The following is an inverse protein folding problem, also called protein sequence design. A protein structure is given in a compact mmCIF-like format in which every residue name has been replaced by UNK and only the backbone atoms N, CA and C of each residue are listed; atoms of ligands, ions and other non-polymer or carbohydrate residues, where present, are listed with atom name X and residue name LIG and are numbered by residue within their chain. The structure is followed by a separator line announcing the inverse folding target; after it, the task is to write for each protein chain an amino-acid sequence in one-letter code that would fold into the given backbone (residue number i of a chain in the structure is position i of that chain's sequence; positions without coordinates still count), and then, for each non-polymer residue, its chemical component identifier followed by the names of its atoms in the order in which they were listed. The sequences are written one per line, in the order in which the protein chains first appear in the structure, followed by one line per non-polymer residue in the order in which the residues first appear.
data_IF_308607680862
#
_entry.id   IF_308607680862
#
_cell.length_a   1.000
_cell.length_b   1.000
_cell.length_c   1.000
_cell.angle_alpha   90.00
_cell.angle_beta   90.00
_cell.angle_gamma   90.00
#
_symmetry.space_group_name_H-M   'P 1'
#
loop_
_entity.id
_entity.type
_entity.pdbx_description
1 polymer ?
#
# COMPACT_ATOMS: atom_id res chain seq x y z
N UNK A 1 6.70 30.74 -39.33
CA UNK A 1 5.85 29.90 -39.36
C UNK A 1 6.28 28.94 -38.82
N UNK A 2 5.62 28.58 -37.28
CA UNK A 2 5.94 27.47 -36.53
C UNK A 2 5.35 26.18 -37.21
N UNK A 3 6.65 25.30 -36.91
CA UNK A 3 6.13 23.58 -37.16
C UNK A 3 4.80 23.19 -37.19
N UNK A 4 4.37 22.28 -37.98
CA UNK A 4 3.19 21.38 -36.80
C UNK A 4 3.76 20.73 -35.93
N UNK A 5 5.02 20.62 -36.12
CA UNK A 5 5.35 19.74 -34.51
C UNK A 5 5.45 20.49 -33.43
N UNK A 6 5.51 21.97 -33.91
CA UNK A 6 5.49 22.78 -32.36
C UNK A 6 4.08 23.33 -31.96
N UNK A 7 3.18 22.87 -32.66
CA UNK A 7 1.76 22.86 -32.66
C UNK A 7 1.31 21.60 -31.62
N UNK A 8 1.75 20.40 -32.08
CA UNK A 8 1.48 19.20 -31.26
C UNK A 8 2.02 18.93 -30.30
N UNK A 9 3.58 19.49 -29.71
CA UNK A 9 4.18 19.54 -28.72
C UNK A 9 3.46 20.16 -27.52
N UNK A 10 3.41 21.54 -27.79
CA UNK A 10 2.41 22.62 -27.23
C UNK A 10 0.94 21.90 -27.02
N UNK A 11 0.00 20.67 -27.41
CA UNK A 11 -0.84 20.71 -27.29
C UNK A 11 -0.59 18.88 -25.97
N UNK A 12 0.65 18.29 -26.75
CA UNK A 12 1.10 16.69 -26.11
C UNK A 12 0.95 17.63 -24.59
N UNK A 13 2.02 18.87 -24.38
CA UNK A 13 2.34 19.36 -22.78
C UNK A 13 1.24 19.72 -22.41
N UNK A 14 0.63 20.35 -22.92
CA UNK A 14 -1.08 20.55 -22.30
C UNK A 14 -2.01 19.82 -21.96
N UNK A 15 -1.70 18.43 -22.23
CA UNK A 15 -2.40 16.85 -22.34
C UNK A 15 -1.44 16.64 -21.21
N UNK A 16 -0.42 16.50 -21.51
CA UNK A 16 0.06 16.06 -20.35
C UNK A 16 0.16 16.40 -18.66
N UNK A 17 -0.17 17.71 -18.95
CA UNK A 17 -0.54 18.52 -17.69
C UNK A 17 -1.51 18.05 -16.71
N UNK A 18 -2.58 17.60 -17.82
CA UNK A 18 -4.18 17.29 -17.08
C UNK A 18 -4.04 15.44 -16.74
N UNK A 19 -2.71 14.93 -17.11
CA UNK A 19 -2.53 13.58 -16.32
C UNK A 19 -2.62 13.58 -14.84
N UNK A 20 -1.45 14.19 -14.71
CA UNK A 20 -1.52 14.64 -13.23
C UNK A 20 -2.85 14.93 -11.92
N UNK A 21 -3.50 15.56 -12.45
CA UNK A 21 -4.81 15.69 -11.80
C UNK A 21 -5.72 14.81 -11.88
N UNK A 22 -5.58 14.23 -12.99
CA UNK A 22 -6.57 12.40 -12.79
C UNK A 22 -6.41 11.46 -11.87
N UNK A 23 -4.90 11.56 -11.34
CA UNK A 23 -4.12 10.78 -10.82
C UNK A 23 -4.40 11.37 -9.42
N UNK A 24 -4.61 12.07 -8.78
CA UNK A 24 -5.01 13.10 -7.46
C UNK A 24 -6.50 12.26 -7.29
N UNK A 25 -7.24 13.03 -8.42
CA UNK A 25 -9.09 12.64 -8.02
C UNK A 25 -9.22 11.33 -8.03
N UNK A 26 -8.42 10.46 -8.08
CA UNK A 26 -8.68 8.56 -7.60
C UNK A 26 -8.87 8.52 -6.43
N UNK A 27 -7.38 8.86 -6.07
CA UNK A 27 -7.62 9.25 -3.92
C UNK A 27 -8.52 9.67 -3.69
N UNK A 28 -9.67 11.43 -3.96
CA UNK A 28 -9.76 12.01 -3.29
C UNK A 28 -11.39 11.32 -3.01
N UNK A 29 -11.52 10.69 -4.31
CA UNK A 29 -13.22 9.95 -4.23
C UNK A 29 -12.97 8.15 -3.74
N UNK A 30 -11.68 8.06 -3.15
CA UNK A 30 -11.54 7.10 -2.61
C UNK A 30 -11.75 7.25 -0.99
N UNK A 31 -12.89 7.49 -0.47
CA UNK A 31 -12.37 7.93 1.05
C UNK A 31 -12.00 6.50 1.46
N UNK A 32 -10.64 7.90 2.83
CA UNK A 32 -10.23 6.86 3.13
C UNK A 32 -9.97 5.20 3.58
N UNK A 33 -9.50 4.42 2.27
CA UNK A 33 -9.63 3.37 2.81
C UNK A 33 -8.89 2.35 3.93
N UNK A 34 -8.92 2.21 5.38
CA UNK A 34 -8.58 1.48 6.11
C UNK A 34 -7.72 0.67 5.29
N UNK A 35 -6.19 0.37 5.93
CA UNK A 35 -5.05 -0.09 5.52
C UNK A 35 -4.07 -0.63 6.63
N UNK A 36 -3.14 -1.52 6.22
CA UNK A 36 -1.81 -1.45 7.30
C UNK A 36 -0.94 -1.59 6.27
N UNK A 37 0.29 -1.55 7.02
CA UNK A 37 1.62 -1.11 6.69
C UNK A 37 2.40 -2.35 7.45
N UNK A 38 3.06 -3.45 6.68
CA UNK A 38 3.74 -4.16 7.65
C UNK A 38 5.63 -3.83 7.14
N UNK A 39 6.29 -3.30 8.31
CA UNK A 39 7.64 -3.33 8.08
C UNK A 39 8.67 -4.30 7.90
N UNK A 40 8.75 -4.82 6.74
CA UNK A 40 9.45 -6.16 6.39
C UNK A 40 10.73 -6.31 7.27
N UNK A 41 11.45 -5.59 7.14
CA UNK A 41 12.35 -5.50 7.91
C UNK A 41 12.54 -5.87 9.27
N UNK A 42 11.56 -4.94 10.10
CA UNK A 42 11.06 -5.98 11.61
C UNK A 42 10.49 -6.67 12.23
N UNK A 43 9.79 -7.56 11.18
CA UNK A 43 8.92 -7.99 10.88
C UNK A 43 10.02 -9.59 11.53
N UNK A 44 9.10 -10.50 12.53
CA UNK A 44 10.21 -11.94 12.68
C UNK A 44 9.15 -12.94 12.47
N UNK A 45 7.95 -12.38 11.30
CA UNK A 45 7.60 -13.88 11.23
C UNK A 45 7.05 -14.92 11.69
N UNK A 46 6.74 -14.33 13.41
CA UNK A 46 6.05 -15.32 14.23
C UNK A 46 4.60 -15.63 14.16
N UNK A 47 4.02 -15.24 12.89
CA UNK A 47 2.55 -15.35 12.38
C UNK A 47 1.18 -15.07 13.49
N UNK A 48 1.51 -14.49 14.73
CA UNK A 48 0.59 -14.16 15.62
C UNK A 48 -1.01 -12.95 15.43
N UNK A 49 -0.17 -11.71 14.02
CA UNK A 49 -0.85 -11.82 13.22
C UNK A 49 -1.63 -11.99 12.35
N UNK A 50 -1.27 -13.46 11.90
CA UNK A 50 -2.39 -14.10 10.91
C UNK A 50 -3.64 -14.49 11.50
N UNK A 51 -3.42 -15.37 12.51
CA UNK A 51 -4.19 -15.85 13.77
C UNK A 51 -5.14 -14.63 14.57
N UNK A 52 -4.82 -13.22 14.68
CA UNK A 52 -5.46 -11.92 15.08
C UNK A 52 -6.10 -12.10 14.24
N UNK A 53 -6.23 -11.80 12.67
CA UNK A 53 -7.06 -10.92 11.52
C UNK A 53 -8.11 -12.06 11.48
N UNK A 54 -9.69 -11.56 11.59
CA UNK A 54 -10.35 -11.83 11.81
C UNK A 54 -11.10 -11.93 10.01
N UNK A 55 -10.65 -11.08 9.33
CA UNK A 55 -10.74 -11.31 7.70
C UNK A 55 -9.59 -12.38 7.06
N UNK A 56 -8.94 -12.95 7.53
CA UNK A 56 -8.04 -13.57 7.38
C UNK A 56 -7.03 -13.38 6.16
N UNK A 57 -6.96 -12.18 5.93
CA UNK A 57 -5.86 -11.27 5.36
C UNK A 57 -4.47 -11.31 4.78
N UNK A 58 -3.74 -11.30 6.13
CA UNK A 58 -2.54 -11.64 6.44
C UNK A 58 -1.59 -12.85 6.52
N UNK A 59 -0.73 -13.09 5.76
CA UNK A 59 0.18 -14.49 5.17
C UNK A 59 1.71 -14.12 5.82
N UNK A 60 2.47 -15.22 5.75
CA UNK A 60 3.65 -15.51 5.93
C UNK A 60 4.34 -15.38 4.40
N UNK A 61 5.06 -14.27 3.72
CA UNK A 61 5.84 -14.84 3.15
C UNK A 61 6.84 -15.93 2.64
N UNK A 62 7.19 -16.10 0.93
CA UNK A 62 8.33 -16.88 0.91
C UNK A 62 9.57 -16.30 0.83
N UNK A 63 9.90 -14.88 1.16
CA UNK A 63 11.31 -14.99 0.52
C UNK A 63 11.94 -13.75 1.93
N UNK A 64 12.95 -14.50 2.53
CA UNK A 64 13.16 -13.84 3.47
C UNK A 64 13.68 -12.50 3.65
N UNK A 65 13.35 -11.53 4.53
CA UNK A 65 13.94 -9.89 5.18
C UNK A 65 15.59 -10.04 5.16
N UNK A 66 16.33 -9.02 5.32
CA UNK A 66 17.48 -8.68 5.42
C UNK A 66 18.28 -9.18 7.18
N UNK A 67 17.18 -10.12 8.00
CA UNK A 67 17.51 -10.43 9.18
C UNK A 67 16.86 -11.87 9.10
N UNK A 68 17.09 -12.28 7.90
CA UNK A 68 16.39 -14.19 8.02
C UNK A 68 15.27 -14.57 8.23
N UNK A 69 14.32 -13.94 8.56
CA UNK A 69 12.97 -13.74 8.64
C UNK A 69 12.10 -13.75 7.19
N UNK A 70 10.68 -15.01 7.77
CA UNK A 70 9.86 -14.97 5.89
C UNK A 70 8.95 -13.64 7.13
N UNK A 71 8.40 -12.47 6.81
CA UNK A 71 8.10 -11.68 7.37
C UNK A 71 6.55 -11.80 7.07
N UNK A 72 5.39 -11.07 7.32
CA UNK A 72 4.26 -11.31 7.29
C UNK A 72 4.03 -10.20 5.93
N UNK A 73 2.90 -10.34 5.12
CA UNK A 73 2.30 -9.54 4.07
C UNK A 73 0.74 -9.78 4.52
N UNK A 74 0.42 -8.42 3.55
CA UNK A 74 -1.30 -8.42 3.20
C UNK A 74 -1.34 -8.53 1.95
N UNK A 75 -2.60 -9.70 1.90
CA UNK A 75 -3.01 -10.00 0.65
C UNK A 75 -3.55 -8.81 -0.43
N UNK A 76 -4.60 -8.50 0.68
CA UNK A 76 -5.71 -7.32 -0.07
C UNK A 76 -6.04 -6.32 0.84
N UNK A 77 -5.07 -5.00 0.74
CA UNK A 77 -6.00 -3.67 1.71
C UNK A 77 -7.06 -3.24 1.73
N UNK A 78 -7.50 -3.79 0.39
CA UNK A 78 -9.23 -2.93 0.00
C UNK A 78 -10.45 -3.84 1.01
N UNK A 79 -9.84 -4.94 1.51
CA UNK A 79 -10.48 -5.44 2.65
C UNK A 79 -10.32 -5.25 3.83
N UNK A 80 -9.36 -4.81 4.24
CA UNK A 80 -8.93 -4.73 5.37
C UNK A 80 -9.89 -3.53 6.02
N UNK A 81 -10.31 -3.56 7.10
CA UNK A 81 -11.25 -2.61 8.71
C UNK A 81 -10.57 -1.84 8.95
N UNK A 82 -8.92 -1.74 9.54
CA UNK A 82 -8.71 -1.19 9.99
C UNK A 82 -8.83 -1.64 11.71
N UNK A 83 -9.23 -2.73 12.46
CA UNK A 83 -9.71 -3.04 13.33
C UNK A 83 -8.28 -3.23 14.44
N UNK A 84 -6.95 -2.98 14.26
CA UNK A 84 -5.77 -2.67 15.22
C UNK A 84 -5.48 -4.10 15.66
N UNK A 85 -6.37 -5.12 15.66
CA UNK A 85 -5.92 -6.43 16.32
C UNK A 85 -4.72 -6.63 15.89
N UNK A 86 -3.94 -6.86 14.74
CA UNK A 86 -2.95 -7.20 14.63
C UNK A 86 -1.62 -6.65 14.66
N UNK A 87 -1.96 -5.51 14.73
CA UNK A 87 -0.56 -4.45 15.60
C UNK A 87 -0.93 -4.21 17.21
N UNK A 88 -2.01 -4.93 17.68
CA UNK A 88 -1.68 -5.06 19.21
C UNK A 88 -1.26 -6.25 19.83
N UNK A 89 -1.25 -7.81 18.55
CA UNK A 89 -1.09 -8.88 18.67
C UNK A 89 0.61 -8.97 18.52
N UNK A 90 1.10 -7.73 17.42
CA UNK A 90 2.59 -7.84 16.97
C UNK A 90 3.77 -7.62 18.22
N UNK A 91 4.28 -8.41 18.83
CA UNK A 91 5.09 -8.12 19.73
C UNK A 91 7.11 -7.19 19.45
N UNK A 92 6.78 -7.04 18.06
CA UNK A 92 7.83 -6.44 17.59
C UNK A 92 7.76 -4.81 17.01
N UNK A 93 6.02 -4.45 17.55
CA UNK A 93 5.59 -3.41 16.93
C UNK A 93 5.59 -3.23 15.33
N UNK A 94 5.81 -3.93 14.34
CA UNK A 94 5.88 -4.01 13.06
C UNK A 94 4.86 -3.75 12.42
N UNK A 95 3.71 -3.72 12.71
CA UNK A 95 2.40 -3.03 11.78
C UNK A 95 2.12 -1.25 12.30
N UNK A 96 1.76 -0.88 10.70
CA UNK A 96 0.90 0.39 11.38
C UNK A 96 -0.37 0.38 10.72
N UNK A 97 -1.00 0.71 11.71
CA UNK A 97 -2.73 0.84 11.36
C UNK A 97 -3.26 2.32 10.86
N UNK A 98 -3.98 2.03 9.55
CA UNK A 98 -4.34 3.63 9.10
C UNK A 98 -6.10 3.30 8.68
N UNK A 99 -6.45 4.33 9.06
CA UNK A 99 -8.33 4.17 9.07
C UNK A 99 -8.72 5.70 8.62
#
# INVERSE_FOLDING_TARGET
MWSLDFVFKVLMDFLRSHQVFYNQQEDINKGILAKIVIERDRCKGCSFCVDACPKNLITIEEELNIQGYLPATIKDNNKCTGCALCAEVCPDVAIEVYK
#
